data_IF_453748535157
#
_entry.id   IF_453748535157
#
_cell.length_a   1.000
_cell.length_b   1.000
_cell.length_c   1.000
_cell.angle_alpha   90.00
_cell.angle_beta   90.00
_cell.angle_gamma   90.00
#
_symmetry.space_group_name_H-M   'P 1'
#
loop_
_entity.id
_entity.type
_entity.pdbx_description
1 polymer ?
#
# COMPACT_ATOMS: atom_id res chain seq x y z
N UNK A 1 30.20 -5.73 -24.49
CA UNK A 1 30.58 -6.89 -23.53
C UNK A 1 30.88 -6.73 -22.61
N UNK A 2 30.18 -6.28 -21.39
CA UNK A 2 30.95 -5.87 -20.01
C UNK A 2 31.50 -7.01 -19.13
N UNK A 3 32.58 -6.76 -19.09
CA UNK A 3 33.40 -8.21 -17.96
C UNK A 3 33.16 -7.84 -16.46
N UNK A 4 32.34 -8.65 -16.11
CA UNK A 4 32.13 -8.84 -14.34
C UNK A 4 33.27 -8.68 -13.90
N UNK A 5 33.70 -7.27 -13.26
CA UNK A 5 34.92 -7.48 -12.19
C UNK A 5 34.50 -7.70 -10.98
N UNK A 6 35.00 -8.76 -10.39
CA UNK A 6 34.41 -9.01 -8.57
C UNK A 6 34.95 -8.34 -8.10
N UNK A 7 34.30 -7.59 -7.15
CA UNK A 7 34.54 -6.94 -5.93
C UNK A 7 35.31 -7.82 -5.35
N UNK A 8 36.83 -7.03 -4.67
CA UNK A 8 37.83 -8.10 -3.85
C UNK A 8 37.21 -7.37 -2.44
N UNK A 9 37.45 -8.14 -2.02
CA UNK A 9 37.71 -7.54 -0.36
C UNK A 9 38.96 -7.15 0.15
N UNK A 10 39.31 -6.23 1.22
CA UNK A 10 40.69 -5.99 1.38
C UNK A 10 41.13 -7.34 1.88
N UNK A 11 41.10 -8.25 2.14
CA UNK A 11 41.90 -9.63 2.04
C UNK A 11 42.23 -10.38 0.69
N UNK A 12 41.92 -9.84 -0.17
CA UNK A 12 41.86 -10.50 -1.04
C UNK A 12 41.11 -11.43 -1.75
N UNK A 13 40.34 -11.62 -0.60
CA UNK A 13 39.33 -12.67 -1.04
C UNK A 13 37.72 -12.57 -1.75
N UNK A 14 37.24 -13.17 -2.71
CA UNK A 14 36.04 -12.87 -3.23
C UNK A 14 34.77 -12.69 -2.64
N UNK A 15 34.80 -11.14 -2.79
CA UNK A 15 33.87 -10.77 -1.62
C UNK A 15 32.13 -11.63 -1.63
N UNK A 16 31.85 -12.74 -1.41
CA UNK A 16 30.73 -13.91 -0.23
C UNK A 16 30.18 -12.55 0.12
N UNK A 17 29.55 -11.81 -0.20
CA UNK A 17 28.80 -10.38 0.41
C UNK A 17 27.53 -10.80 1.47
N UNK A 18 27.58 -10.65 2.32
CA UNK A 18 27.15 -11.08 3.88
C UNK A 18 25.61 -11.30 3.21
N UNK A 19 25.32 -12.66 3.92
CA UNK A 19 24.14 -13.32 3.79
C UNK A 19 23.65 -13.74 5.09
N UNK A 20 24.30 -13.58 6.46
CA UNK A 20 23.56 -13.24 7.46
C UNK A 20 22.23 -12.27 7.62
N UNK A 21 21.35 -12.93 8.30
CA UNK A 21 19.85 -12.40 8.71
C UNK A 21 19.44 -12.45 9.81
N UNK A 22 19.26 -11.26 10.68
CA UNK A 22 18.89 -11.30 11.69
C UNK A 22 17.37 -10.64 12.11
N UNK A 23 16.29 -11.50 12.92
CA UNK A 23 15.57 -10.58 13.01
C UNK A 23 15.68 -9.43 14.20
N UNK A 24 14.87 -8.58 13.61
CA UNK A 24 14.77 -7.05 14.35
C UNK A 24 13.90 -7.24 15.35
N UNK A 25 14.56 -7.09 16.70
CA UNK A 25 13.59 -7.07 17.21
C UNK A 25 12.12 -5.72 17.83
N UNK A 26 12.33 -4.62 16.60
CA UNK A 26 11.79 -3.25 16.61
C UNK A 26 10.90 -4.01 15.63
N UNK A 27 11.35 -4.87 14.30
CA UNK A 27 10.49 -5.63 13.19
C UNK A 27 9.41 -6.66 14.08
N UNK A 28 9.89 -7.15 14.85
CA UNK A 28 9.00 -8.15 15.36
C UNK A 28 8.04 -7.57 16.37
N UNK A 29 8.34 -6.52 17.28
CA UNK A 29 7.32 -5.86 17.92
C UNK A 29 5.87 -5.13 16.61
N UNK A 30 6.47 -5.02 16.00
CA UNK A 30 5.62 -4.81 14.93
C UNK A 30 4.61 -5.26 14.22
N UNK A 31 5.33 -6.27 13.62
CA UNK A 31 5.03 -7.70 12.97
C UNK A 31 4.12 -7.99 13.96
N UNK A 32 4.16 -8.00 14.95
CA UNK A 32 3.11 -8.63 16.30
C UNK A 32 1.78 -7.83 16.24
N UNK A 33 1.95 -6.56 16.51
CA UNK A 33 0.81 -5.25 16.56
C UNK A 33 0.17 -5.76 14.95
N UNK A 34 1.17 -5.63 13.99
CA UNK A 34 0.16 -5.86 12.69
C UNK A 34 -0.81 -6.79 12.59
N UNK A 35 0.13 -7.70 13.28
CA UNK A 35 -1.03 -9.04 13.23
C UNK A 35 -2.53 -9.16 14.19
N UNK A 36 -2.20 -8.83 15.47
CA UNK A 36 -3.24 -8.29 16.35
C UNK A 36 -4.70 -7.38 15.94
N UNK A 37 -3.85 -6.41 15.36
CA UNK A 37 -4.89 -5.79 15.12
C UNK A 37 -5.61 -5.50 13.55
N UNK A 38 -4.61 -6.12 12.60
CA UNK A 38 -5.31 -6.41 10.75
C UNK A 38 -5.52 -7.75 10.67
N UNK A 39 -5.01 -8.77 11.44
CA UNK A 39 -5.29 -10.21 11.34
C UNK A 39 -5.82 -11.28 12.28
N UNK A 40 -6.44 -10.51 13.14
CA UNK A 40 -6.71 -11.89 14.38
C UNK A 40 -7.75 -12.53 14.08
N UNK A 41 -7.16 -14.12 14.63
CA UNK A 41 -7.81 -15.63 14.22
C UNK A 41 -7.18 -15.73 13.10
N UNK A 42 -6.28 -15.02 12.27
CA UNK A 42 -5.58 -15.41 11.08
C UNK A 42 -6.56 -15.02 9.96
N UNK A 43 -7.61 -14.23 10.17
CA UNK A 43 -8.17 -13.40 8.83
C UNK A 43 -8.35 -12.13 8.89
N UNK A 44 -7.71 -11.89 7.68
CA UNK A 44 -6.93 -10.03 7.41
C UNK A 44 -8.59 -9.42 7.30
N UNK A 45 -8.34 -8.51 8.23
CA UNK A 45 -9.65 -7.57 8.21
C UNK A 45 -9.25 -6.03 7.07
N UNK A 46 -9.77 -6.45 6.23
CA UNK A 46 -9.55 -5.70 5.03
C UNK A 46 -9.62 -3.97 5.03
N UNK A 47 -11.10 -4.35 5.61
CA UNK A 47 -12.07 -3.13 6.01
C UNK A 47 -11.13 -2.18 6.52
N UNK A 48 -10.59 -2.11 8.29
CA UNK A 48 -9.59 -2.26 8.72
C UNK A 48 -8.51 -1.00 8.10
N UNK A 49 -7.72 -2.05 7.34
CA UNK A 49 -6.46 -1.85 6.55
C UNK A 49 -7.02 -0.95 5.16
N UNK A 50 -8.07 -0.90 4.52
CA UNK A 50 -8.31 0.00 3.62
C UNK A 50 -8.72 1.18 4.15
N UNK A 51 -8.88 1.36 5.03
CA UNK A 51 -9.57 2.92 6.37
C UNK A 51 -8.06 3.57 6.62
N UNK A 52 -6.72 2.77 6.29
CA UNK A 52 -5.89 3.53 6.39
C UNK A 52 -5.61 4.79 5.73
N UNK A 53 -5.04 5.87 6.74
CA UNK A 53 -5.07 7.26 5.86
C UNK A 53 -4.11 7.67 4.88
N UNK A 54 -4.35 7.87 3.93
CA UNK A 54 -3.42 8.32 2.58
C UNK A 54 -2.01 8.79 3.13
N UNK A 55 -1.79 9.88 4.81
CA UNK A 55 -0.75 10.14 5.16
C UNK A 55 0.41 8.95 6.05
N UNK A 56 -0.15 7.72 6.12
CA UNK A 56 0.18 6.76 6.84
C UNK A 56 0.52 5.99 5.30
N UNK A 57 0.56 6.01 4.38
CA UNK A 57 1.08 4.91 3.39
C UNK A 57 2.42 5.60 2.48
N UNK A 58 3.31 4.19 2.27
CA UNK A 58 4.25 4.64 1.34
C UNK A 58 5.13 5.68 1.39
N UNK A 59 3.98 5.99 0.17
CA UNK A 59 4.04 7.60 -0.92
C UNK A 59 4.24 8.00 -0.16
N UNK A 60 3.61 8.58 0.92
CA UNK A 60 3.56 9.79 1.48
C UNK A 60 4.41 9.66 2.66
N UNK A 61 4.70 8.58 2.96
CA UNK A 61 6.00 8.28 4.30
C UNK A 61 7.26 8.88 3.40
N UNK A 62 7.75 8.43 2.13
CA UNK A 62 8.53 8.77 1.51
C UNK A 62 8.36 10.40 0.97
N UNK A 63 6.99 11.32 1.09
CA UNK A 63 7.40 12.26 0.72
C UNK A 63 7.65 13.26 1.91
N UNK A 64 7.13 12.38 3.59
CA UNK A 64 7.43 13.30 4.57
C UNK A 64 8.91 13.05 5.48
N UNK A 65 9.11 11.63 5.38
CA UNK A 65 10.39 11.26 6.17
C UNK A 65 11.71 11.18 5.21
N UNK A 66 11.30 10.99 3.85
CA UNK A 66 12.29 11.02 3.18
C UNK A 66 12.64 9.47 2.71
N UNK A 67 12.89 9.25 1.23
CA UNK A 67 12.68 7.86 0.27
C UNK A 67 14.10 7.34 1.26
N UNK A 68 14.97 7.61 2.15
CA UNK A 68 15.89 6.78 2.59
C UNK A 68 15.64 6.34 4.12
N UNK A 69 14.76 7.05 4.59
CA UNK A 69 14.50 6.15 5.53
C UNK A 69 13.37 4.88 5.60
N UNK A 70 12.37 5.54 4.66
CA UNK A 70 11.29 4.83 4.19
C UNK A 70 12.14 3.28 3.39
N UNK A 71 13.04 3.37 2.99
CA UNK A 71 13.96 2.28 1.87
C UNK A 71 14.45 1.67 2.90
N UNK A 72 14.94 1.97 3.93
CA UNK A 72 15.85 1.13 5.75
C UNK A 72 14.54 0.91 5.76
N UNK A 73 13.46 0.81 5.97
CA UNK A 73 12.02 0.29 6.68
C UNK A 73 11.28 -0.82 6.44
N UNK A 74 11.34 -0.58 4.89
CA UNK A 74 10.56 -1.86 4.17
C UNK A 74 12.06 -2.80 4.00
N UNK A 75 13.62 -2.71 3.74
CA UNK A 75 14.58 -3.28 3.74
C UNK A 75 15.22 -4.07 5.22
N UNK A 76 14.67 -2.89 6.30
CA UNK A 76 14.84 -4.41 7.21
C UNK A 76 13.40 -5.26 7.70
N UNK A 77 12.11 -4.82 7.16
CA UNK A 77 11.29 -5.84 7.27
C UNK A 77 11.42 -6.73 5.79
N UNK A 78 12.07 -6.68 4.77
CA UNK A 78 12.26 -7.86 4.32
C UNK A 78 13.40 -8.58 4.76
N UNK A 79 14.54 -8.01 5.09
CA UNK A 79 15.89 -8.61 6.25
C UNK A 79 15.27 -9.72 7.06
N UNK A 80 14.23 -8.88 7.93
CA UNK A 80 13.22 -9.81 9.32
C UNK A 80 12.29 -11.13 8.61
N UNK A 81 11.60 -11.04 7.12
CA UNK A 81 10.87 -11.95 6.76
C UNK A 81 12.06 -12.87 5.94
N UNK A 82 13.03 -12.43 5.73
CA UNK A 82 14.05 -13.55 4.88
C UNK A 82 14.67 -14.48 6.34
N UNK A 83 15.34 -13.31 7.55
CA UNK A 83 15.87 -14.20 8.48
C UNK A 83 14.53 -15.06 9.33
N UNK A 84 13.19 -15.22 9.21
CA UNK A 84 12.40 -15.63 9.71
C UNK A 84 12.47 -17.25 8.64
N UNK A 85 12.41 -17.35 7.53
CA UNK A 85 12.17 -18.24 6.17
C UNK A 85 13.83 -19.29 6.27
N UNK A 86 13.54 -20.09 6.93
CA UNK A 86 14.95 -21.28 6.94
C UNK A 86 15.43 -21.71 5.80
N UNK A 87 15.79 -20.62 4.97
CA UNK A 87 16.73 -20.89 3.68
C UNK A 87 17.59 -21.31 4.31
N UNK A 88 18.25 -22.64 3.00
CA UNK A 88 19.95 -22.71 3.01
C UNK A 88 20.72 -21.59 2.41
N UNK A 89 21.21 -21.42 2.82
CA UNK A 89 22.75 -19.90 2.21
C UNK A 89 23.01 -20.11 0.97
N UNK A 90 22.81 -20.93 0.01
CA UNK A 90 22.33 -20.58 -1.54
C UNK A 90 21.54 -20.33 -2.06
N UNK A 91 20.48 -20.00 -1.10
CA UNK A 91 18.93 -19.59 -1.85
C UNK A 91 19.04 -18.37 -0.83
N UNK A 92 19.63 -17.94 0.00
CA UNK A 92 19.34 -16.84 0.06
C UNK A 92 20.00 -15.59 -0.53
N UNK A 93 19.13 -14.43 -0.59
CA UNK A 93 20.16 -13.13 -1.29
C UNK A 93 21.07 -12.77 -0.52
N UNK A 94 21.65 -11.93 -1.47
CA UNK A 94 22.82 -11.31 -1.25
C UNK A 94 22.29 -10.17 -0.51
N UNK A 95 23.05 -9.12 0.64
CA UNK A 95 22.04 -7.68 1.15
C UNK A 95 21.91 -6.73 0.09
N UNK A 96 22.87 -6.91 -1.10
CA UNK A 96 22.82 -5.91 -2.29
C UNK A 96 21.55 -6.74 -2.98
N UNK A 97 21.13 -7.73 -3.24
CA UNK A 97 19.97 -8.11 -3.50
C UNK A 97 18.58 -7.26 -2.63
N UNK A 98 18.97 -7.74 -1.35
CA UNK A 98 17.59 -7.61 -0.37
C UNK A 98 17.48 -6.21 -0.79
N UNK A 99 18.09 -5.12 -0.86
CA UNK A 99 18.14 -3.85 -0.89
C UNK A 99 17.55 -3.28 -2.47
N UNK A 100 17.95 -3.75 -3.05
CA UNK A 100 17.50 -3.65 -4.66
C UNK A 100 15.84 -3.90 -4.61
N UNK A 101 15.58 -5.10 -3.95
CA UNK A 101 14.00 -5.43 -4.01
C UNK A 101 13.37 -4.85 -3.01
N UNK A 102 14.20 -4.16 -2.13
CA UNK A 102 13.08 -3.25 -1.33
C UNK A 102 13.21 -2.44 -1.74
N UNK A 103 13.33 -1.56 -3.00
CA UNK A 103 13.07 -0.24 -3.79
C UNK A 103 12.52 -0.73 -4.54
N UNK A 104 12.45 -1.76 -5.35
CA UNK A 104 11.36 -2.78 -6.44
C UNK A 104 9.82 -2.65 -5.60
N UNK A 105 10.04 -2.67 -4.74
CA UNK A 105 8.49 -2.65 -3.94
C UNK A 105 8.46 -1.26 -3.65
N UNK A 106 8.89 -0.39 -3.14
CA UNK A 106 9.03 0.89 -2.61
C UNK A 106 8.22 1.44 -4.00
N UNK A 107 8.93 1.49 -5.10
CA UNK A 107 8.69 1.84 -6.44
C UNK A 107 7.20 2.00 -7.03
N UNK A 108 7.04 0.07 -6.94
CA UNK A 108 5.70 -0.69 -7.07
C UNK A 108 4.32 0.56 -6.26
N UNK A 109 4.73 0.46 -4.85
CA UNK A 109 4.11 1.17 -3.87
C UNK A 109 3.34 2.28 -4.24
N UNK A 110 3.85 3.43 -5.12
CA UNK A 110 3.12 4.33 -5.89
C UNK A 110 2.13 3.99 -6.67
N UNK A 111 2.11 2.97 -7.38
CA UNK A 111 0.64 2.66 -8.29
C UNK A 111 -0.37 2.25 -7.37
N UNK A 112 -0.59 1.86 -6.12
CA UNK A 112 -1.60 1.15 -5.39
C UNK A 112 -1.80 1.83 -3.79
N UNK A 113 -1.21 2.64 -4.00
CA UNK A 113 -0.74 3.42 -2.57
C UNK A 113 -0.45 2.04 -1.34
N UNK A 114 0.51 1.62 -1.26
CA UNK A 114 0.58 0.33 -0.49
C UNK A 114 1.06 0.52 0.98
N UNK A 115 0.55 0.71 1.97
CA UNK A 115 1.13 0.80 3.53
C UNK A 115 2.29 -0.24 4.09
N UNK A 116 3.06 0.40 4.95
CA UNK A 116 3.35 -0.75 5.85
C UNK A 116 3.43 -1.76 6.00
N UNK A 117 2.29 -1.44 6.78
CA UNK A 117 0.99 -2.91 7.45
C UNK A 117 1.02 -3.82 6.28
N UNK A 118 0.28 -3.10 5.12
CA UNK A 118 0.47 -4.23 4.17
C UNK A 118 1.31 -5.16 3.41
N UNK A 119 2.60 -4.32 4.16
CA UNK A 119 4.09 -5.15 3.64
C UNK A 119 4.20 -6.57 4.52
N UNK A 120 4.11 -6.07 6.02
CA UNK A 120 4.21 -6.80 6.91
C UNK A 120 3.20 -8.29 7.05
N UNK A 121 2.08 -8.02 6.67
CA UNK A 121 0.88 -8.54 6.82
C UNK A 121 0.89 -9.61 5.34
N UNK A 122 1.31 -9.15 4.16
CA UNK A 122 1.86 -9.66 2.84
C UNK A 122 2.84 -10.41 3.81
N UNK A 123 4.38 -10.20 4.27
CA UNK A 123 5.19 -10.91 4.52
C UNK A 123 5.42 -12.30 5.65
N UNK A 124 3.82 -11.64 6.49
CA UNK A 124 3.44 -12.78 7.45
C UNK A 124 2.64 -14.45 6.82
N UNK A 125 1.60 -13.62 5.35
CA UNK A 125 0.70 -14.59 5.14
C UNK A 125 1.57 -15.70 4.05
N UNK A 126 2.67 -14.73 3.14
CA UNK A 126 3.53 -15.44 2.34
C UNK A 126 4.03 -16.82 3.25
N UNK A 127 4.97 -16.08 4.41
CA UNK A 127 5.72 -16.93 5.31
C UNK A 127 4.79 -18.26 5.58
N UNK A 128 3.29 -18.20 6.00
CA UNK A 128 2.23 -19.26 5.95
C UNK A 128 1.76 -19.93 4.75
N UNK A 129 2.43 -19.64 3.72
CA UNK A 129 2.48 -20.64 2.50
C UNK A 129 0.68 -20.03 1.80
N UNK A 130 0.32 -18.73 2.65
CA UNK A 130 -0.99 -18.60 1.90
C UNK A 130 -0.77 -18.28 -0.01
N UNK A 131 -0.14 -17.42 -0.21
CA UNK A 131 0.44 -17.33 -1.83
C UNK A 131 1.23 -18.06 -2.61
N UNK A 132 1.76 -19.54 -2.34
CA UNK A 132 2.48 -20.53 -2.23
C UNK A 132 3.87 -21.17 -1.56
N UNK A 133 4.45 -22.19 -2.11
CA UNK A 133 5.66 -21.76 -1.14
C UNK A 133 6.80 -21.07 -1.63
N UNK A 134 7.79 -20.29 -0.93
CA UNK A 134 8.96 -19.52 -1.73
C UNK A 134 9.66 -20.57 -1.45
N UNK A 135 10.53 -20.63 -2.54
CA UNK A 135 11.58 -21.84 -2.43
C UNK A 135 12.94 -21.06 -2.35
N UNK A 136 12.93 -19.86 -2.97
CA UNK A 136 13.94 -19.10 -3.15
C UNK A 136 13.95 -17.31 -3.33
N UNK A 137 14.57 -17.01 -2.62
CA UNK A 137 14.63 -15.42 -2.70
C UNK A 137 16.12 -14.97 -3.44
N UNK A 138 16.40 -15.58 -4.13
CA UNK A 138 17.54 -15.59 -5.07
C UNK A 138 17.37 -14.30 -5.98
N UNK A 139 16.56 -14.55 -6.54
CA UNK A 139 15.44 -13.85 -7.94
C UNK A 139 13.89 -13.00 -7.39
N UNK A 140 13.86 -11.72 -7.11
CA UNK A 140 12.93 -11.05 -6.74
C UNK A 140 11.60 -11.39 -7.61
N UNK A 141 11.65 -11.94 -8.67
CA UNK A 141 10.69 -12.67 -9.58
C UNK A 141 9.37 -12.64 -8.31
N UNK A 142 9.53 -13.87 -8.01
CA UNK A 142 8.70 -14.89 -7.25
C UNK A 142 7.87 -14.27 -6.17
N UNK A 143 8.47 -13.68 -5.58
CA UNK A 143 8.35 -12.58 -4.49
C UNK A 143 7.29 -11.25 -5.04
N UNK A 144 7.69 -10.91 -6.16
CA UNK A 144 6.45 -9.83 -6.92
C UNK A 144 5.43 -10.20 -7.01
N UNK A 145 5.57 -11.61 -7.76
CA UNK A 145 4.45 -12.66 -7.96
C UNK A 145 3.32 -12.59 -6.95
N UNK A 146 4.20 -13.30 -6.01
CA UNK A 146 3.23 -13.40 -4.49
C UNK A 146 2.85 -11.84 -4.19
N UNK A 147 3.78 -10.81 -4.09
CA UNK A 147 3.16 -9.40 -3.92
C UNK A 147 1.82 -8.93 -4.81
N UNK A 148 1.68 -9.57 -6.18
CA UNK A 148 0.71 -9.22 -7.03
C UNK A 148 -0.76 -9.80 -6.74
N UNK A 149 -0.46 -11.24 -6.04
CA UNK A 149 -1.80 -12.19 -5.41
C UNK A 149 -1.96 -11.43 -4.54
N UNK A 150 -1.77 -10.84 -3.18
CA UNK A 150 -1.83 -10.13 -2.38
C UNK A 150 -2.40 -8.82 -2.78
N UNK A 151 -1.94 -8.02 -3.84
CA UNK A 151 -2.39 -7.21 -4.38
C UNK A 151 -4.22 -7.10 -4.92
N UNK A 152 -3.64 -8.53 -5.48
CA UNK A 152 -5.13 -8.29 -6.39
C UNK A 152 -6.06 -8.98 -4.85
N UNK A 153 -6.13 -9.43 -3.98
CA UNK A 153 -6.85 -9.67 -2.78
C UNK A 153 -7.41 -8.44 -1.86
N UNK A 154 -6.60 -7.40 -2.03
CA UNK A 154 -6.57 -6.31 -1.52
C UNK A 154 -7.63 -5.85 -2.57
N UNK A 155 -7.61 -5.69 -3.88
CA UNK A 155 -8.51 -4.73 -4.53
C UNK A 155 -9.74 -5.37 -4.63
N UNK A 156 -9.92 -6.94 -4.66
CA UNK A 156 -11.04 -7.56 -4.78
C UNK A 156 -11.86 -6.78 -3.55
N UNK A 157 -11.13 -7.15 -2.15
CA UNK A 157 -11.62 -6.61 -0.82
C UNK A 157 -12.59 -5.26 -0.57
N UNK A 158 -11.55 -4.23 -1.34
CA UNK A 158 -11.82 -2.69 -1.95
C UNK A 158 -13.18 -2.71 -2.56
N UNK A 159 -13.30 -3.28 -3.86
CA UNK A 159 -14.08 -3.68 -4.44
C UNK A 159 -15.59 -4.09 -3.80
N UNK A 160 -15.23 -5.07 -3.16
CA UNK A 160 -16.57 -5.10 -2.34
C UNK A 160 -17.20 -4.44 -1.41
N UNK A 161 -15.78 -4.12 -0.81
CA UNK A 161 -16.33 -3.07 0.00
C UNK A 161 -17.16 -1.83 -0.34
N UNK A 162 -16.62 -1.22 -1.22
CA UNK A 162 -16.99 -0.32 -2.04
C UNK A 162 -18.46 -0.81 -2.95
N UNK A 163 -19.10 -2.10 -3.35
CA UNK A 163 -20.29 -2.59 -3.79
C UNK A 163 -21.34 -2.47 -2.57
N UNK A 164 -20.96 -2.96 -1.41
CA UNK A 164 -22.23 -2.94 -0.69
C UNK A 164 -22.40 -1.42 0.48
N UNK A 165 -21.26 -0.94 0.08
CA UNK A 165 -21.45 0.87 0.73
C UNK A 165 -22.39 1.33 -0.52
N UNK A 166 -22.02 1.13 -1.60
CA UNK A 166 -23.42 1.84 -2.97
C UNK A 166 -24.68 0.95 -2.44
N UNK A 167 -24.63 -0.02 -2.44
CA UNK A 167 -25.59 -0.94 -2.19
C UNK A 167 -25.98 -0.54 -0.86
N UNK A 168 -25.91 -0.31 0.09
CA UNK A 168 -26.42 0.28 1.38
C UNK A 168 -27.02 1.97 0.76
N UNK A 169 -26.37 2.50 0.23
CA UNK A 169 -26.65 3.83 -0.52
C UNK A 169 -28.16 3.86 -1.09
N UNK A 170 -27.88 3.14 -2.02
CA UNK A 170 -29.31 2.80 -2.54
C UNK A 170 -30.55 2.24 -1.96
N UNK A 171 -30.04 1.33 -1.01
CA UNK A 171 -31.44 1.00 0.24
C UNK A 171 -31.81 2.09 0.71
N UNK A 172 -31.21 3.11 0.93
CA UNK A 172 -31.96 4.38 1.84
C UNK A 172 -32.44 4.83 0.92
N UNK A 173 -32.76 4.76 0.18
CA UNK A 173 -33.80 5.47 -0.81
C UNK A 173 -33.13 7.34 -1.04
N UNK A 174 -33.88 7.64 -1.82
CA UNK A 174 -32.99 9.52 -2.02
C UNK A 174 -33.14 10.36 -0.86
N UNK A 175 -32.57 10.43 -0.37
CA UNK A 175 -32.01 11.26 1.10
C UNK A 175 -32.90 12.41 0.97
N UNK A 176 -33.02 13.05 -0.02
CA UNK A 176 -33.61 14.08 -0.23
C UNK A 176 -33.59 14.34 -1.72
N UNK A 177 -34.73 14.07 -2.35
CA UNK A 177 -35.55 14.63 -3.37
C UNK A 177 -36.42 15.56 -3.09
N UNK A 178 -36.34 16.66 -1.81
CA UNK A 178 -36.93 17.74 -1.59
C UNK A 178 -36.57 18.65 -2.71
N UNK A 179 -37.51 18.21 -4.02
CA UNK A 179 -37.41 19.75 -4.96
C UNK A 179 -37.72 20.75 -3.46
N UNK A 180 -37.21 22.05 -3.41
CA UNK A 180 -37.71 23.15 -3.27
C UNK A 180 -39.33 23.14 -3.39
N UNK A 181 -39.90 23.23 -2.26
CA UNK A 181 -41.51 23.63 -2.73
C UNK A 181 -41.91 24.81 -4.11
N UNK A 182 -42.51 23.66 -4.79
CA UNK A 182 -42.34 24.16 -6.35
C UNK A 182 -43.08 25.83 -6.34
N UNK A 183 -41.76 26.51 -6.39
CA UNK A 183 -41.96 27.93 -6.08
C UNK A 183 -43.11 28.35 -7.00
N UNK A 184 -44.18 28.81 -6.72
CA UNK A 184 -45.02 29.11 -7.96
C UNK A 184 -44.60 29.83 -8.83
N UNK A 185 -45.00 30.20 -9.41
CA UNK A 185 -44.67 31.09 -10.67
C UNK A 185 -44.42 32.42 -10.28
N UNK A 186 -45.54 32.59 -9.81
CA UNK A 186 -45.90 34.14 -9.22
C UNK A 186 -45.32 34.87 -8.74
N UNK A 187 -44.30 33.55 -7.61
CA UNK A 187 -43.45 34.23 -6.60
C UNK A 187 -42.06 35.01 -7.49
N UNK A 188 -41.41 33.92 -8.81
CA UNK A 188 -40.73 34.22 -9.25
C UNK A 188 -40.87 35.73 -10.16
N UNK A 189 -42.34 36.17 -10.58
CA UNK A 189 -42.43 36.84 -11.41
C UNK A 189 -42.62 38.17 -10.25
N UNK A 190 -43.04 38.43 -8.87
CA UNK A 190 -42.79 39.24 -7.91
C UNK A 190 -41.56 39.40 -7.79
N UNK A 191 -40.64 38.89 -8.07
CA UNK A 191 -38.82 39.17 -7.41
C UNK A 191 -38.23 39.48 -8.57
N UNK A 192 -39.16 39.92 -10.06
CA UNK A 192 -38.49 40.41 -11.32
C UNK A 192 -38.43 41.89 -10.90
N UNK A 193 -37.74 42.43 -11.10
CA UNK A 193 -37.71 43.94 -10.90
C UNK A 193 -38.03 44.39 -12.40
N UNK A 194 -39.07 44.85 -12.49
CA UNK A 194 -39.71 45.30 -13.81
C UNK A 194 -38.72 46.42 -14.32
N UNK A 195 -38.05 46.39 -15.01
CA UNK A 195 -36.73 47.53 -15.62
C UNK A 195 -37.66 48.11 -16.75
N UNK A 196 -37.92 49.06 -16.52
CA UNK A 196 -38.71 49.95 -17.09
C UNK A 196 -38.30 50.70 -18.40
N UNK A 197 -37.72 50.15 -18.96
CA UNK A 197 -37.05 50.28 -20.58
C UNK A 197 -37.15 51.58 -21.73
N UNK A 198 -38.18 52.35 -21.10
CA UNK A 198 -38.47 53.75 -21.72
C UNK A 198 -38.38 54.84 -20.99
N UNK A 199 -37.46 54.46 -19.10
CA UNK A 199 -36.94 55.38 -18.64
C UNK A 199 -35.51 55.61 -18.93
N UNK A 200 -35.20 56.42 -20.03
CA UNK A 200 -34.16 57.42 -20.55
C UNK A 200 -33.26 58.33 -18.90
N UNK A 201 -32.38 57.03 -18.88
CA UNK A 201 -31.36 57.61 -18.12
C UNK A 201 -30.36 59.16 -18.95
N UNK A 202 -31.10 59.95 -17.93
CA UNK A 202 -30.53 61.60 -18.10
C UNK A 202 -29.92 61.84 -17.00
N UNK A 203 -28.71 62.27 -17.35
CA UNK A 203 -27.24 62.81 -16.23
C UNK A 203 -26.91 61.90 -15.54
#
# INVERSE_FOLDING_TARGET
MIRNIPLINSDGAPDRGDRSYTVSTEYALLATLVVEQYQPGGVVHWEKLLALPFGERLPSLIARDGKQAVDALVFNALKSFIASTEFPAYKCPTQTAVRVAACEILLSAKEDYLALEDLVLFFQRAKAGVYGPVKTLVTLLPLMHQLDAYRQERHDAYTNWKMRQDAAFRQMGPVERSAPEPTQLGDLFAQALVIDMNKKMSG
#
